data_IF_937806882476
#
_entry.id   IF_937806882476
#
_cell.length_a   1.000
_cell.length_b   1.000
_cell.length_c   1.000
_cell.angle_alpha   90.00
_cell.angle_beta   90.00
_cell.angle_gamma   90.00
#
_symmetry.space_group_name_H-M   'P 1'
#
loop_
_entity.id
_entity.type
_entity.pdbx_description
1 polymer ?
#
# COMPACT_ATOMS: atom_id res chain seq x y z
N UNK A 1 7.12 6.99 -20.38
CA UNK A 1 7.71 7.19 -19.00
C UNK A 1 8.10 5.86 -18.23
N UNK A 2 8.89 5.59 -17.86
CA UNK A 2 9.09 4.27 -16.82
C UNK A 2 8.44 4.34 -15.25
N UNK A 3 7.98 3.07 -15.05
CA UNK A 3 6.89 3.83 -13.82
C UNK A 3 7.93 3.55 -12.72
N UNK A 4 6.83 5.14 -11.91
CA UNK A 4 8.16 5.12 -10.90
C UNK A 4 7.31 4.20 -9.23
N UNK A 5 8.10 3.27 -8.90
CA UNK A 5 7.76 2.62 -7.37
C UNK A 5 8.12 3.08 -5.93
N UNK A 6 7.27 3.13 -5.04
CA UNK A 6 7.45 3.65 -4.37
C UNK A 6 7.50 2.59 -2.84
N UNK A 7 8.37 2.94 -2.52
CA UNK A 7 8.39 1.68 -1.21
C UNK A 7 8.45 1.79 0.24
N UNK A 8 7.15 1.44 1.01
CA UNK A 8 7.05 2.07 2.66
C UNK A 8 8.43 1.60 3.23
N UNK A 9 8.35 0.72 3.45
CA UNK A 9 9.26 -0.36 4.63
C UNK A 9 10.34 -1.09 3.21
N UNK A 10 11.46 -1.61 4.45
CA UNK A 10 12.22 -2.29 3.94
C UNK A 10 12.55 -4.18 3.54
N UNK A 11 10.86 -4.23 3.78
CA UNK A 11 10.90 -5.72 3.65
C UNK A 11 11.34 -6.61 4.57
N UNK A 12 12.19 -5.79 5.92
CA UNK A 12 12.72 -6.58 6.61
C UNK A 12 12.15 -7.89 7.42
N UNK A 13 10.54 -7.57 7.80
CA UNK A 13 9.59 -8.72 8.19
C UNK A 13 10.17 -9.00 9.75
N UNK A 14 9.86 -10.26 10.37
CA UNK A 14 10.73 -11.37 11.19
C UNK A 14 12.04 -11.14 10.77
N UNK A 15 12.58 -11.46 10.12
CA UNK A 15 13.83 -11.48 10.01
C UNK A 15 15.03 -10.76 10.33
N UNK A 16 14.71 -9.52 10.41
CA UNK A 16 15.53 -8.36 10.37
C UNK A 16 16.69 -7.80 9.17
N UNK A 17 16.59 -8.10 8.09
CA UNK A 17 17.33 -8.58 6.98
C UNK A 17 16.63 -7.84 5.72
N UNK A 18 17.44 -6.54 5.47
CA UNK A 18 16.40 -5.85 4.24
C UNK A 18 16.17 -6.69 2.99
N UNK A 19 15.04 -6.52 2.94
CA UNK A 19 14.27 -6.96 0.56
C UNK A 19 14.67 -5.97 0.13
N UNK A 20 15.28 -4.66 0.04
CA UNK A 20 14.85 -3.57 -1.18
C UNK A 20 16.48 -4.12 -2.09
N UNK A 21 17.41 -4.83 -1.65
CA UNK A 21 18.21 -5.60 -2.92
C UNK A 21 17.26 -6.18 -3.88
N UNK A 22 16.49 -7.51 -3.57
CA UNK A 22 15.64 -8.08 -4.18
C UNK A 22 14.95 -7.26 -5.17
N UNK A 23 14.16 -6.56 -4.20
CA UNK A 23 12.77 -5.34 -5.44
C UNK A 23 13.68 -4.80 -5.98
N UNK A 24 14.96 -4.53 -5.84
CA UNK A 24 15.62 -3.30 -6.94
C UNK A 24 15.73 -3.63 -7.72
N UNK A 25 16.22 -5.86 -8.22
CA UNK A 25 16.47 -6.27 -8.80
C UNK A 25 15.33 -6.64 -9.83
N UNK A 26 14.19 -6.82 -9.23
CA UNK A 26 13.18 -6.93 -9.86
C UNK A 26 11.87 -6.01 -10.29
N UNK A 27 12.63 -4.51 -10.28
CA UNK A 27 12.11 -3.43 -10.63
C UNK A 27 13.20 -3.33 -12.17
N UNK A 28 14.73 -3.33 -11.68
CA UNK A 28 15.35 -3.47 -13.00
C UNK A 28 14.74 -4.20 -14.51
N UNK A 29 14.41 -5.78 -13.76
CA UNK A 29 14.35 -6.39 -14.68
C UNK A 29 12.36 -6.23 -15.49
N UNK A 30 11.66 -5.26 -14.80
CA UNK A 30 10.55 -4.86 -15.30
C UNK A 30 10.64 -3.39 -15.56
N UNK A 31 11.48 -2.80 -15.90
CA UNK A 31 12.21 -1.20 -16.09
C UNK A 31 11.51 0.11 -15.50
N UNK A 32 10.76 -0.62 -14.20
CA UNK A 32 10.75 0.19 -13.32
C UNK A 32 11.46 1.28 -12.97
N UNK A 33 11.67 2.36 -11.94
CA UNK A 33 12.35 2.93 -11.26
C UNK A 33 12.17 3.23 -9.97
N UNK A 34 13.21 2.78 -9.17
CA UNK A 34 12.65 3.39 -7.88
C UNK A 34 12.14 5.30 -7.35
N UNK A 35 11.35 5.13 -6.36
CA UNK A 35 11.06 6.57 -6.24
C UNK A 35 11.40 7.37 -5.56
N UNK A 36 11.22 8.43 -4.89
CA UNK A 36 11.75 9.17 -3.47
C UNK A 36 11.54 8.53 -2.47
N UNK A 37 10.45 7.80 -1.95
CA UNK A 37 10.13 6.89 -0.76
C UNK A 37 10.55 5.23 -1.18
N UNK A 38 11.51 4.93 -0.49
CA UNK A 38 12.20 3.14 -1.32
C UNK A 38 12.92 2.96 0.16
N UNK A 39 12.49 2.02 0.92
CA UNK A 39 13.12 1.43 1.69
C UNK A 39 12.74 1.94 2.93
N UNK A 40 12.00 3.59 3.12
CA UNK A 40 12.63 4.67 3.96
C UNK A 40 12.40 4.22 5.51
N UNK A 41 11.63 3.09 6.16
CA UNK A 41 11.95 2.64 7.39
C UNK A 41 11.95 1.15 7.05
N UNK A 42 12.25 0.23 8.43
CA UNK A 42 12.58 -0.92 8.68
C UNK A 42 10.72 -1.37 9.02
N UNK A 43 10.30 -2.88 8.62
CA UNK A 43 9.29 -2.71 9.30
C UNK A 43 8.37 -3.05 11.03
N UNK A 44 9.46 -3.27 11.43
CA UNK A 44 9.63 -2.90 13.28
C UNK A 44 9.41 -1.40 13.16
N UNK A 45 10.00 -0.23 12.55
CA UNK A 45 9.82 0.94 13.00
C UNK A 45 8.55 1.35 12.41
N UNK A 46 7.43 0.75 11.69
CA UNK A 46 6.76 0.81 11.19
C UNK A 46 5.66 0.90 12.59
N UNK A 47 5.71 -0.73 12.73
CA UNK A 47 5.15 -1.38 13.39
C UNK A 47 4.95 -0.74 15.20
N UNK A 48 5.92 -0.33 15.23
CA UNK A 48 6.48 0.02 16.57
C UNK A 48 5.55 1.73 16.41
N UNK A 49 5.91 2.44 15.42
CA UNK A 49 5.59 3.67 15.17
C UNK A 49 3.83 3.77 15.33
N UNK A 50 2.95 2.90 14.96
CA UNK A 50 2.04 2.51 14.72
C UNK A 50 1.71 2.03 16.34
N UNK A 51 2.16 1.44 17.47
CA UNK A 51 2.25 0.72 18.54
C UNK A 51 2.08 1.62 19.87
N UNK A 52 3.28 2.47 19.22
CA UNK A 52 3.35 3.68 20.14
C UNK A 52 2.59 5.08 19.80
N UNK A 53 1.58 5.10 18.64
CA UNK A 53 0.90 6.53 18.33
C UNK A 53 1.79 7.16 17.89
N UNK A 54 3.34 7.19 17.64
CA UNK A 54 4.35 8.12 17.27
C UNK A 54 3.78 8.10 15.42
N UNK A 55 2.73 9.21 15.28
CA UNK A 55 2.35 9.86 14.02
C UNK A 55 3.33 10.37 12.89
N UNK A 56 4.77 11.04 13.82
CA UNK A 56 4.84 12.10 12.85
C UNK A 56 6.20 11.33 11.80
N UNK A 57 6.28 10.30 11.83
CA UNK A 57 6.93 9.26 10.52
C UNK A 57 6.00 9.41 8.97
N UNK A 58 4.61 9.10 9.53
CA UNK A 58 3.54 8.92 8.55
C UNK A 58 3.14 10.38 8.10
N UNK A 59 3.19 11.02 8.95
CA UNK A 59 2.53 12.96 8.11
C UNK A 59 3.86 13.08 7.62
N UNK A 60 4.95 13.08 7.61
CA UNK A 60 6.12 13.03 7.14
C UNK A 60 6.23 12.97 5.21
N UNK A 61 5.94 11.17 5.44
CA UNK A 61 5.78 10.53 3.97
C UNK A 61 4.71 11.52 3.36
N UNK A 62 3.45 11.22 4.39
CA UNK A 62 2.09 12.03 3.16
C UNK A 62 3.36 13.08 2.47
N UNK A 63 3.22 14.20 3.40
CA UNK A 63 4.04 15.13 2.72
C UNK A 63 5.11 15.46 1.83
N UNK A 64 5.79 14.24 1.84
CA UNK A 64 6.71 14.08 0.96
C UNK A 64 6.43 13.16 -0.75
N UNK A 65 5.37 12.19 -0.27
CA UNK A 65 4.92 12.11 -1.35
C UNK A 65 3.80 12.83 -2.21
N UNK A 66 3.27 13.59 -1.34
CA UNK A 66 2.07 14.60 -1.61
C UNK A 66 2.94 15.68 -2.94
N UNK A 67 4.60 16.40 -2.53
CA UNK A 67 5.48 16.95 -2.91
C UNK A 67 5.86 16.12 -4.52
N UNK A 68 5.88 14.55 -4.32
CA UNK A 68 6.68 14.36 -5.27
C UNK A 68 5.73 13.91 -6.60
N UNK A 69 4.22 13.70 -6.27
CA UNK A 69 3.13 13.36 -6.67
C UNK A 69 2.92 15.03 -7.79
N UNK A 70 3.47 15.71 -6.85
CA UNK A 70 2.90 17.46 -7.82
C UNK A 70 4.40 17.69 -8.57
N UNK A 71 5.16 17.51 -8.20
CA UNK A 71 6.50 17.34 -9.00
C UNK A 71 6.61 16.89 -10.27
N UNK A 72 6.48 15.79 -10.10
CA UNK A 72 6.52 14.87 -10.58
C UNK A 72 5.09 14.57 -12.12
N UNK A 73 4.50 15.18 -11.94
CA UNK A 73 2.84 15.65 -12.38
C UNK A 73 2.25 14.02 -12.61
N UNK A 74 2.43 13.44 -11.31
CA UNK A 74 1.97 12.08 -12.00
C UNK A 74 0.56 12.00 -11.48
N UNK A 75 -0.08 11.30 -12.81
CA UNK A 75 -1.72 11.49 -12.81
C UNK A 75 -2.61 10.24 -12.67
N UNK A 76 -1.89 8.91 -12.36
CA UNK A 76 -2.52 8.02 -11.72
C UNK A 76 -1.23 7.10 -10.67
N UNK A 77 -1.85 6.81 -9.16
CA UNK A 77 -1.34 6.09 -8.58
C UNK A 77 -2.45 4.71 -8.52
N UNK A 78 -1.01 3.40 -8.44
CA UNK A 78 -1.69 2.53 -8.04
C UNK A 78 -0.63 1.76 -6.63
N UNK A 79 -1.68 1.06 -5.67
CA UNK A 79 -1.06 0.54 -4.29
C UNK A 79 -2.13 0.11 -3.61
N UNK A 80 -1.06 -0.29 -2.54
CA UNK A 80 -1.96 -2.10 -1.62
C UNK A 80 -3.37 -1.56 -1.18
N UNK A 81 -4.15 -2.87 -1.48
CA UNK A 81 -5.15 -2.59 -0.85
C UNK A 81 -5.24 -2.30 0.79
N UNK A 82 -6.06 -1.75 1.35
CA UNK A 82 -6.52 -1.90 2.34
C UNK A 82 -7.34 -2.93 3.23
N UNK A 83 -6.94 -4.21 3.44
CA UNK A 83 -7.92 -5.32 3.38
C UNK A 83 -7.88 -6.32 4.65
N UNK A 84 -7.15 -5.44 5.69
CA UNK A 84 -6.99 -5.93 6.95
C UNK A 84 -6.12 -7.42 7.36
N UNK A 85 -5.76 -7.74 6.17
CA UNK A 85 -5.09 -8.49 6.36
C UNK A 85 -3.42 -8.88 6.99
N UNK A 86 -3.03 -7.55 6.46
CA UNK A 86 -1.61 -6.97 7.16
C UNK A 86 -1.30 -5.25 7.46
N UNK A 87 -1.31 -5.12 8.60
CA UNK A 87 -1.58 -3.30 8.79
C UNK A 87 -0.31 -2.19 8.50
N UNK A 88 0.64 -3.51 7.62
CA UNK A 88 2.21 -2.57 7.08
C UNK A 88 1.12 -2.15 5.88
N UNK A 89 0.11 -2.66 5.15
CA UNK A 89 -0.40 -2.96 3.58
C UNK A 89 -1.38 -1.77 3.99
N UNK A 90 -2.13 -2.13 4.66
CA UNK A 90 -3.08 -1.02 5.76
C UNK A 90 -2.72 0.43 5.90
N UNK A 91 -1.44 0.43 6.78
CA UNK A 91 -1.03 1.47 6.75
C UNK A 91 -0.41 2.59 5.25
N UNK A 92 0.25 1.47 4.56
CA UNK A 92 0.58 2.26 2.89
C UNK A 92 -0.76 2.74 2.49
N UNK A 93 -1.77 2.12 2.45
CA UNK A 93 -2.91 2.44 1.71
C UNK A 93 -3.81 3.88 2.39
N UNK A 94 -3.43 4.27 3.57
CA UNK A 94 -3.94 5.27 4.38
C UNK A 94 -2.84 6.54 4.45
N UNK A 95 -1.61 6.30 3.90
CA UNK A 95 -0.48 7.14 3.35
C UNK A 95 -0.60 7.28 1.80
N UNK A 96 -0.91 6.83 1.00
CA UNK A 96 -1.65 6.81 -0.05
C UNK A 96 -2.44 8.08 -0.32
N UNK A 97 -3.71 7.47 0.27
CA UNK A 97 -4.58 8.11 0.23
C UNK A 97 -4.69 9.91 0.84
N UNK A 98 -4.03 9.79 1.90
CA UNK A 98 -3.92 11.14 2.41
C UNK A 98 -2.69 11.96 1.39
N UNK A 99 -1.81 11.47 0.67
CA UNK A 99 -0.58 12.36 -0.20
C UNK A 99 -1.22 12.42 -1.32
N UNK A 100 -2.66 11.59 -2.03
CA UNK A 100 -3.04 12.27 -3.11
C UNK A 100 -4.30 13.18 -2.83
N UNK A 101 -4.68 12.94 -1.58
CA UNK A 101 -5.78 14.24 -1.47
C UNK A 101 -5.30 15.75 -1.13
N UNK A 102 -4.05 15.59 -0.74
CA UNK A 102 -3.35 16.53 -0.37
C UNK A 102 -2.67 16.85 -1.48
N UNK A 103 -2.43 16.20 -2.66
CA UNK A 103 -1.78 16.83 -3.87
C UNK A 103 -2.95 17.29 -4.74
N UNK A 104 -4.00 16.94 -4.76
CA UNK A 104 -5.14 17.18 -5.76
C UNK A 104 -5.70 18.99 -4.60
N UNK A 105 -5.50 18.86 -3.79
CA UNK A 105 -5.76 19.94 -3.24
C UNK A 105 -4.72 21.45 -3.59
N UNK A 106 -3.50 21.39 -3.54
CA UNK A 106 -3.01 21.46 -3.28
C UNK A 106 -2.56 22.16 -5.01
N UNK A 107 -2.96 21.26 -6.19
CA UNK A 107 -2.83 21.68 -7.18
C UNK A 107 -3.71 21.74 -8.21
N UNK A 108 -4.97 21.70 -7.50
CA UNK A 108 -5.89 21.95 -8.25
C UNK A 108 -6.33 20.59 -9.65
N UNK A 109 -5.30 19.84 -9.53
CA UNK A 109 -5.32 18.58 -10.37
C UNK A 109 -6.04 17.41 -10.06
N UNK A 110 -7.27 16.67 -10.96
CA UNK A 110 -7.45 15.06 -10.58
C UNK A 110 -6.12 14.02 -10.66
N UNK A 111 -6.40 13.56 -9.83
CA UNK A 111 -5.49 12.14 -9.81
C UNK A 111 -5.90 11.00 -9.13
N UNK A 112 -6.07 10.11 -10.80
CA UNK A 112 -6.36 8.35 -10.40
C UNK A 112 -5.76 8.01 -9.23
N UNK A 113 -6.70 7.53 -8.07
CA UNK A 113 -5.86 6.66 -6.97
C UNK A 113 -6.49 5.26 -7.26
N UNK A 114 -6.36 4.10 -7.25
CA UNK A 114 -6.44 2.70 -7.36
C UNK A 114 -5.67 1.84 -6.66
N UNK A 115 -6.24 0.92 -6.36
CA UNK A 115 -5.71 -0.07 -5.07
C UNK A 115 -5.84 -1.72 -6.01
N UNK A 116 -5.06 -2.28 -5.73
CA UNK A 116 -5.09 -3.98 -6.29
C UNK A 116 -5.07 -4.88 -5.05
N UNK A 117 -5.92 -6.10 -5.36
CA UNK A 117 -5.89 -6.80 -4.26
C UNK A 117 -4.31 -7.73 -4.10
N UNK A 118 -4.44 -7.53 -2.25
CA UNK A 118 -3.35 -8.34 -1.87
C UNK A 118 -3.45 -10.08 -1.76
N UNK A 119 -4.95 -10.23 -1.18
CA UNK A 119 -5.48 -11.48 -0.58
C UNK A 119 -6.27 -12.27 -1.86
N UNK A 120 -5.94 -13.17 -2.44
CA UNK A 120 -7.18 -12.96 -3.26
C UNK A 120 -6.64 -13.35 -4.84
N UNK A 121 -7.76 -13.20 -5.55
CA UNK A 121 -7.67 -13.60 -7.57
C UNK A 121 -7.39 -11.70 -7.37
N UNK A 122 -6.33 -11.58 -8.61
CA UNK A 122 -5.67 -10.27 -9.09
C UNK A 122 -6.83 -9.75 -9.61
N UNK A 123 -7.75 -10.46 -10.32
CA UNK A 123 -8.96 -9.98 -10.80
C UNK A 123 -10.29 -9.72 -9.93
N UNK A 124 -10.32 -9.84 -8.94
CA UNK A 124 -11.09 -9.79 -7.89
C UNK A 124 -11.66 -8.19 -7.83
N UNK A 125 -13.34 -7.97 -7.89
CA UNK A 125 -13.41 -6.66 -8.45
C UNK A 125 -15.19 -6.74 -7.96
N UNK A 126 -15.26 -5.79 -7.02
CA UNK A 126 -16.97 -5.57 -6.44
C UNK A 126 -17.94 -5.14 -7.77
N UNK A 127 -18.77 -5.31 -7.88
CA UNK A 127 -19.91 -5.13 -9.21
C UNK A 127 -19.68 -3.75 -9.35
N UNK A 128 -20.15 -2.87 -8.13
CA UNK A 128 -19.98 -1.28 -8.32
C UNK A 128 -18.95 -0.37 -8.64
N UNK A 129 -18.27 -1.32 -8.50
CA UNK A 129 -17.09 -0.40 -9.08
C UNK A 129 -16.35 -1.36 -10.79
N UNK A 130 -16.78 -2.32 -11.66
CA UNK A 130 -16.14 -3.15 -12.87
C UNK A 130 -15.71 -1.75 -13.60
N UNK A 131 -17.34 -1.01 -13.85
CA UNK A 131 -17.14 0.13 -15.17
C UNK A 131 -16.16 0.88 -14.70
N UNK A 132 -15.64 1.67 -13.69
CA UNK A 132 -14.49 2.22 -13.05
C UNK A 132 -13.30 1.86 -12.92
N UNK A 133 -13.23 0.80 -12.99
CA UNK A 133 -11.50 0.13 -12.94
C UNK A 133 -11.14 -0.22 -13.99
N UNK A 134 -9.79 0.07 -13.47
CA UNK A 134 -8.33 -0.28 -14.62
C UNK A 134 -7.94 -2.21 -14.93
N UNK A 135 -8.62 -2.08 -16.08
CA UNK A 135 -8.58 -3.92 -16.52
C UNK A 135 -7.14 -4.14 -16.95
N UNK A 136 -6.24 -4.56 -16.76
CA UNK A 136 -4.63 -4.91 -17.24
C UNK A 136 -5.21 -6.66 -18.16
N UNK A 137 -5.46 -6.71 -19.28
CA UNK A 137 -5.58 -8.22 -19.71
C UNK A 137 -3.57 -8.14 -20.39
N UNK A 138 -3.38 -9.08 -19.66
CA UNK A 138 -1.78 -9.76 -20.55
C UNK A 138 -1.62 -10.86 -20.95
N UNK A 139 -0.59 -10.71 -22.23
CA UNK A 139 -0.48 -11.29 -23.47
C UNK A 139 0.12 -12.71 -23.13
N UNK A 140 0.66 -12.96 -23.64
CA UNK A 140 1.51 -14.19 -23.13
C UNK A 140 2.94 -14.20 -22.66
N UNK A 141 3.46 -13.26 -23.57
CA UNK A 141 4.90 -12.27 -23.43
C UNK A 141 4.76 -11.40 -21.91
N UNK A 142 3.82 -10.76 -21.79
CA UNK A 142 3.13 -10.09 -20.33
C UNK A 142 3.63 -10.84 -19.28
N UNK A 143 2.36 -12.24 -19.53
CA UNK A 143 2.39 -12.95 -18.25
C UNK A 143 3.54 -14.09 -18.12
N UNK A 144 4.15 -13.89 -19.08
CA UNK A 144 5.65 -15.07 -18.94
C UNK A 144 6.63 -13.53 -17.90
N UNK A 145 7.00 -12.77 -18.64
CA UNK A 145 7.54 -11.50 -17.58
C UNK A 145 7.09 -11.40 -16.19
N UNK A 146 5.94 -11.27 -15.86
CA UNK A 146 5.24 -11.56 -14.39
C UNK A 146 5.75 -12.11 -13.92
N UNK A 147 5.50 -13.87 -14.28
CA UNK A 147 5.49 -14.68 -13.42
C UNK A 147 7.23 -14.80 -13.34
N UNK A 148 7.95 -14.80 -14.56
CA UNK A 148 9.31 -14.47 -14.43
C UNK A 148 9.78 -13.53 -12.93
N UNK A 149 9.63 -12.14 -12.98
CA UNK A 149 9.54 -11.19 -11.78
C UNK A 149 9.55 -11.88 -10.53
N UNK A 150 8.18 -12.57 -10.48
CA UNK A 150 7.76 -13.03 -8.88
C UNK A 150 9.01 -13.82 -8.82
N UNK A 151 8.89 -15.15 -9.83
CA UNK A 151 10.14 -15.83 -9.15
C UNK A 151 11.75 -15.70 -9.30
N UNK A 152 11.89 -14.58 -9.42
CA UNK A 152 13.10 -13.86 -9.40
C UNK A 152 13.40 -13.71 -7.87
N UNK A 153 11.98 -13.26 -7.13
CA UNK A 153 12.22 -12.86 -5.70
C UNK A 153 12.36 -14.12 -4.54
N UNK A 154 14.09 -13.93 -4.25
CA UNK A 154 14.44 -14.95 -3.68
C UNK A 154 13.36 -15.41 -2.04
N UNK A 155 13.31 -14.33 -1.28
CA UNK A 155 12.86 -14.20 0.11
C UNK A 155 10.92 -14.34 -0.26
N UNK A 156 10.22 -14.64 -1.25
CA UNK A 156 8.95 -15.02 -1.68
C UNK A 156 8.59 -16.29 -2.23
N UNK A 157 10.03 -17.02 -2.69
CA UNK A 157 9.71 -18.02 -3.45
C UNK A 157 8.93 -18.88 -3.03
N UNK A 158 8.45 -19.72 -1.67
CA UNK A 158 7.61 -20.70 -1.35
C UNK A 158 6.30 -19.84 -1.83
N UNK A 159 5.69 -18.61 -1.09
CA UNK A 159 4.09 -17.91 -1.52
C UNK A 159 4.21 -17.76 -3.17
N UNK A 160 5.37 -17.31 -3.56
CA UNK A 160 5.13 -17.44 -4.75
C UNK A 160 4.95 -19.21 -5.64
N UNK A 161 5.72 -19.92 -5.32
CA UNK A 161 5.31 -21.34 -5.77
C UNK A 161 3.96 -21.80 -5.05
N UNK A 162 3.50 -21.62 -3.72
CA UNK A 162 1.89 -22.22 -3.73
C UNK A 162 1.12 -20.92 -4.26
N UNK A 163 0.95 -20.01 -4.49
CA UNK A 163 0.24 -19.03 -5.79
C UNK A 163 0.33 -19.33 -7.02
N UNK A 164 1.36 -20.17 -7.70
CA UNK A 164 1.46 -20.49 -9.43
C UNK A 164 0.92 -21.76 -9.26
N UNK A 165 0.61 -23.11 -8.07
CA UNK A 165 0.17 -24.35 -7.85
C UNK A 165 -1.01 -24.14 -8.76
N UNK A 166 -1.33 -24.31 -9.92
CA UNK A 166 -2.80 -24.85 -10.53
C UNK A 166 -2.94 -23.70 -11.23
N UNK A 167 -2.69 -22.37 -11.18
CA UNK A 167 -3.37 -21.69 -11.51
C UNK A 167 -2.65 -20.27 -12.10
N UNK A 168 -1.36 -20.63 -12.70
CA UNK A 168 -0.45 -19.32 -13.94
C UNK A 168 -1.51 -18.87 -14.26
N UNK A 169 -2.33 -19.27 -15.27
CA UNK A 169 -3.34 -18.59 -15.49
C UNK A 169 -4.08 -17.21 -15.17
N UNK A 170 -4.70 -17.24 -13.92
CA UNK A 170 -5.25 -16.36 -13.05
C UNK A 170 -4.91 -15.13 -13.15
N UNK A 171 -3.32 -15.13 -12.95
CA UNK A 171 -2.52 -13.67 -13.25
C UNK A 171 -2.51 -13.33 -14.36
N UNK A 172 -3.11 -13.60 -15.36
CA UNK A 172 -3.04 -13.06 -16.82
C UNK A 172 -3.75 -11.56 -16.59
N UNK A 173 -4.76 -11.30 -15.62
CA UNK A 173 -5.89 -10.84 -15.77
C UNK A 173 -5.80 -9.54 -14.48
N UNK A 174 -5.79 -8.23 -14.29
CA UNK A 174 -5.63 -7.69 -13.29
C UNK A 174 -6.76 -6.56 -12.90
N UNK A 175 -7.19 -6.14 -12.03
CA UNK A 175 -7.92 -5.18 -11.56
C UNK A 175 -7.47 -4.13 -10.97
N UNK A 176 -7.39 -3.18 -11.31
CA UNK A 176 -6.89 -1.68 -10.14
C UNK A 176 -8.50 -1.01 -10.21
N UNK A 177 -8.71 -1.28 -8.70
CA UNK A 177 -9.78 -0.66 -8.75
C UNK A 177 -10.07 1.36 -7.85
N UNK A 178 -10.87 1.88 -8.55
CA UNK A 178 -10.86 3.29 -7.65
C UNK A 178 -10.88 3.33 -6.46
N UNK A 179 -10.20 3.84 -5.67
CA UNK A 179 -10.25 3.97 -4.16
C UNK A 179 -10.88 5.73 -4.15
N UNK A 180 -12.07 5.90 -3.55
CA UNK A 180 -12.73 6.62 -2.98
C UNK A 180 -11.48 7.54 -2.04
N UNK A 181 -11.01 8.62 -2.54
CA UNK A 181 -10.36 9.70 -1.48
C UNK A 181 -10.88 10.32 -0.08
N UNK A 182 -11.95 10.02 -0.48
CA UNK A 182 -12.74 11.07 0.57
C UNK A 182 -12.98 10.28 2.08
N UNK A 183 -12.83 8.40 1.71
CA UNK A 183 -12.92 7.42 2.67
C UNK A 183 -11.51 7.19 3.48
N UNK A 184 -11.26 7.77 4.66
CA UNK A 184 -10.13 7.14 5.10
C UNK A 184 -10.24 6.19 5.80
N UNK A 185 -11.83 5.88 5.88
CA UNK A 185 -12.57 4.63 6.63
C UNK A 185 -11.63 3.09 5.42
N UNK A 186 -10.22 2.63 6.19
CA UNK A 186 -9.97 0.89 6.26
C UNK A 186 -11.86 0.32 6.40
N UNK A 187 -11.82 -0.22 5.56
CA UNK A 187 -13.47 -0.81 6.22
C UNK A 187 -13.80 -1.90 7.25
N UNK A 188 -14.93 -1.22 7.66
CA UNK A 188 -14.92 -1.00 9.22
C UNK A 188 -16.45 -1.70 8.89
N UNK A 189 -16.59 -2.90 8.01
CA UNK A 189 -17.47 -3.77 8.62
C UNK A 189 -17.27 -3.90 9.70
N UNK A 190 -18.21 -3.39 10.59
CA UNK A 190 -18.02 -3.24 12.28
C UNK A 190 -18.22 -4.73 12.92
N UNK A 191 -18.52 -5.86 12.29
CA UNK A 191 -18.97 -7.50 12.97
C UNK A 191 -18.04 -8.35 13.21
N UNK A 192 -16.43 -7.94 12.51
CA UNK A 192 -14.98 -8.76 12.57
C UNK A 192 -13.70 -8.04 12.77
N UNK A 193 -13.51 -8.43 13.72
CA UNK A 193 -12.02 -7.76 13.60
C UNK A 193 -10.53 -8.19 12.25
N UNK A 194 -10.08 -7.08 12.42
CA UNK A 194 -9.55 -7.75 11.03
C UNK A 194 -8.45 -9.09 11.23
N UNK A 195 -8.13 -9.62 10.17
CA UNK A 195 -7.41 -10.36 10.51
C UNK A 195 -5.73 -10.49 11.14
N UNK A 196 -4.96 -9.16 10.84
CA UNK A 196 -3.79 -8.94 11.68
C UNK A 196 -3.95 -9.22 12.97
N UNK A 197 -5.16 -9.01 13.98
CA UNK A 197 -5.63 -9.22 15.22
C UNK A 197 -5.60 -10.14 15.76
N UNK A 198 -6.39 -11.11 15.04
CA UNK A 198 -6.49 -12.56 15.38
C UNK A 198 -5.34 -13.13 14.98
N UNK A 199 -4.45 -12.99 14.10
CA UNK A 199 -2.90 -13.07 14.13
C UNK A 199 -2.49 -12.81 15.37
N UNK A 200 -2.29 -11.42 15.91
CA UNK A 200 -1.20 -10.87 16.89
C UNK A 200 -1.46 -11.67 17.96
N UNK A 201 -2.93 -11.69 18.31
CA UNK A 201 -3.31 -12.08 19.51
C UNK A 201 -2.64 -13.73 19.44
N UNK A 202 -2.82 -14.85 18.68
CA UNK A 202 -1.90 -16.20 18.20
C UNK A 202 -0.46 -15.58 18.63
N UNK A 203 -0.02 -14.91 18.22
CA UNK A 203 1.24 -14.31 18.34
C UNK A 203 2.18 -14.07 19.86
N UNK A 204 0.97 -13.16 20.44
CA UNK A 204 1.20 -12.59 21.77
C UNK A 204 1.02 -13.51 22.61
N UNK A 205 -0.36 -14.96 22.61
CA UNK A 205 -0.02 -16.18 23.69
C UNK A 205 1.06 -17.13 23.35
N UNK A 206 1.85 -17.45 21.67
CA UNK A 206 2.59 -17.73 21.74
C UNK A 206 3.93 -16.72 22.07
N UNK A 207 4.25 -16.09 22.76
CA UNK A 207 5.15 -14.97 23.00
C UNK A 207 6.31 -14.51 21.73
N UNK A 208 5.62 -14.34 20.97
CA UNK A 208 7.06 -13.86 19.97
C UNK A 208 6.53 -12.33 19.61
N UNK A 209 5.02 -11.86 20.39
CA UNK A 209 4.58 -10.41 19.86
C UNK A 209 4.22 -10.25 21.55
N UNK A 210 4.75 -8.92 21.83
CA UNK A 210 4.42 -8.13 23.27
C UNK A 210 3.25 -7.71 23.62
N UNK A 211 2.68 -7.54 22.56
CA UNK A 211 1.23 -6.60 22.05
C UNK A 211 0.83 -6.72 20.92
N UNK A 212 -0.80 -6.62 20.90
CA UNK A 212 -1.50 -6.29 19.68
C UNK A 212 -1.77 -5.64 19.32
N UNK A 213 -1.44 -5.48 17.88
CA UNK A 213 -2.27 -3.75 16.64
C UNK A 213 -3.74 -4.27 16.57
N UNK A 214 -4.70 -3.31 16.97
CA UNK A 214 -5.73 -3.22 17.08
C UNK A 214 -6.00 -2.06 16.09
N UNK A 215 -7.01 -2.36 15.38
CA UNK A 215 -7.59 -1.53 14.58
C UNK A 215 -8.19 -0.04 15.55
N UNK A 216 -9.19 -0.25 16.27
CA UNK A 216 -9.70 0.74 17.02
C UNK A 216 -8.66 1.74 17.47
N UNK A 217 -7.62 0.64 18.20
CA UNK A 217 -6.52 1.14 18.94
C UNK A 217 -5.51 1.91 18.61
N UNK A 218 -5.14 1.73 16.96
CA UNK A 218 -3.94 2.03 16.53
C UNK A 218 -4.24 2.54 15.22
N UNK A 219 -4.28 1.72 14.35
CA UNK A 219 -5.13 1.78 12.85
C UNK A 219 -5.93 3.08 12.50
N UNK A 220 -7.09 3.29 13.25
CA UNK A 220 -8.31 4.49 13.20
C UNK A 220 -7.96 5.75 13.75
N UNK A 221 -6.92 6.10 14.86
CA UNK A 221 -6.30 7.17 15.30
C UNK A 221 -5.02 7.22 14.40
N UNK A 222 -4.42 6.59 13.53
CA UNK A 222 -3.34 6.80 12.62
C UNK A 222 -4.67 7.59 11.65
N UNK A 223 -5.19 6.87 11.32
CA UNK A 223 -6.55 7.46 9.99
C UNK A 223 -7.01 8.69 10.13
N UNK A 224 -7.13 8.84 11.13
CA UNK A 224 -7.97 10.07 11.76
C UNK A 224 -6.51 11.24 12.17
N UNK A 225 -6.06 11.10 12.30
CA UNK A 225 -4.18 12.20 12.58
C UNK A 225 -4.17 12.30 10.79
N UNK A 226 -3.69 11.83 9.85
CA UNK A 226 -3.63 11.74 8.66
C UNK A 226 -4.72 12.38 8.15
N UNK A 227 -6.04 12.66 8.24
CA UNK A 227 -7.56 13.20 7.72
C UNK A 227 -6.55 14.58 7.73
N UNK A 228 -7.09 15.03 9.64
CA UNK A 228 -7.06 15.85 10.29
C UNK A 228 -5.71 16.62 9.15
N UNK A 229 -4.09 16.50 9.13
CA UNK A 229 -3.33 16.47 8.65
C UNK A 229 -3.62 17.09 7.60
N UNK A 230 -4.35 16.70 6.32
CA UNK A 230 -4.65 17.17 4.88
C UNK A 230 -5.94 18.15 5.04
N UNK A 231 -6.61 18.37 5.79
CA UNK A 231 -7.49 19.08 6.36
C UNK A 231 -6.95 20.46 6.48
N UNK A 232 -5.73 20.42 7.73
CA UNK A 232 -5.21 21.86 8.19
C UNK A 232 -4.32 22.62 6.72
N UNK A 233 -3.82 21.37 5.86
CA UNK A 233 -2.55 21.92 4.84
C UNK A 233 -3.37 22.17 4.08
N UNK A 234 -4.46 21.71 3.74
CA UNK A 234 -5.58 22.47 2.69
C UNK A 234 -6.46 24.05 2.91
N UNK A 235 -6.20 24.29 4.33
CA UNK A 235 -7.01 25.37 4.16
C UNK A 235 -6.19 26.93 4.20
N UNK A 236 -4.78 26.44 4.13
CA UNK A 236 -4.16 27.62 4.30
C UNK A 236 -3.54 28.29 2.85
N UNK A 237 -4.28 27.62 1.69
CA UNK A 237 -4.28 28.68 0.21
C UNK A 237 -5.82 28.95 0.70
N UNK A 238 -7.02 29.23 1.07
CA UNK A 238 -8.22 29.47 1.09
C UNK A 238 -7.82 30.74 2.08
N UNK A 239 -6.88 31.30 2.99
CA UNK A 239 -6.48 32.35 3.67
C UNK A 239 -5.96 33.51 3.24
N UNK A 240 -4.93 33.18 2.07
CA UNK A 240 -4.29 33.70 1.08
C UNK A 240 -4.81 34.38 -0.06
N UNK A 241 -5.70 33.99 -0.90
CA UNK A 241 -6.35 34.13 -1.84
C UNK A 241 -7.85 35.93 -1.40
#
# INVERSE_FOLDING_TARGET
>A
MAPSVWILTDGSGHTGRSRIDSTTRVLESTGAVPGPVYGSMTDADLYNSVLGSNHQPFLNLVDKLAAAIMHDQVECIAGDAAEGYNPGHDTCRLIINAAVKLAQHKSSKPIGNYDFTLVGPPDHCAEDLRDRSLWLNLDDEGLARKLSAARSYPELQAEVETALNGTGSRFRVECLRPVNSHSLAIRSTAEEPPYYEQYGEKQVKSGYYKQVLRYNEHMLPLARVLDSHVERNSQWRASRS
#
